data_IF_912426338169
#
_entry.id   IF_912426338169
#
_cell.length_a   1.000
_cell.length_b   1.000
_cell.length_c   1.000
_cell.angle_alpha   90.00
_cell.angle_beta   90.00
_cell.angle_gamma   90.00
#
_symmetry.space_group_name_H-M   'P 1'
#
loop_
_entity.id
_entity.type
_entity.pdbx_description
1 polymer ?
#
# COMPACT_ATOMS: atom_id res chain seq x y z
N UNK A 1 2.60 -10.82 10.95
CA UNK A 1 3.67 -10.73 9.24
C UNK A 1 4.97 -12.03 8.68
N UNK A 2 5.08 -12.45 10.37
CA UNK A 2 5.68 -13.25 10.37
C UNK A 2 5.69 -14.92 9.35
N UNK A 3 4.42 -15.15 9.98
CA UNK A 3 3.71 -16.41 9.32
C UNK A 3 3.92 -16.35 7.67
N UNK A 4 3.10 -14.87 6.86
CA UNK A 4 2.40 -14.37 5.70
C UNK A 4 3.83 -14.56 5.06
N UNK A 5 4.98 -14.05 5.46
CA UNK A 5 6.00 -13.37 4.83
C UNK A 5 6.78 -14.91 4.66
N UNK A 6 7.35 -15.73 5.81
CA UNK A 6 7.48 -17.41 5.47
C UNK A 6 6.56 -17.64 4.92
N UNK A 7 5.15 -18.15 4.21
CA UNK A 7 4.67 -18.89 3.63
C UNK A 7 4.63 -17.89 2.14
N UNK A 8 4.92 -16.99 1.83
CA UNK A 8 4.74 -16.43 0.34
C UNK A 8 6.76 -17.09 0.02
N UNK A 9 7.19 -16.74 0.60
CA UNK A 9 8.89 -16.82 0.61
C UNK A 9 9.17 -18.28 0.54
N UNK A 10 8.59 -19.72 1.05
CA UNK A 10 8.40 -20.62 0.74
C UNK A 10 8.02 -20.86 -0.44
N UNK A 11 6.71 -21.13 -0.84
CA UNK A 11 6.01 -21.06 -2.07
C UNK A 11 6.55 -20.27 -3.27
N UNK A 12 7.31 -19.31 -3.17
CA UNK A 12 7.85 -18.64 -4.14
C UNK A 12 9.56 -19.43 -4.73
N UNK A 13 9.86 -20.01 -3.51
CA UNK A 13 10.81 -20.86 -4.03
C UNK A 13 10.86 -22.30 -3.85
N UNK A 14 9.94 -22.92 -3.17
CA UNK A 14 9.96 -24.35 -3.31
C UNK A 14 9.01 -25.01 -4.88
N UNK A 15 8.46 -23.36 -5.02
CA UNK A 15 7.09 -23.97 -6.14
C UNK A 15 7.66 -23.73 -7.64
N UNK A 16 8.68 -23.41 -7.83
CA UNK A 16 9.83 -23.24 -9.12
C UNK A 16 10.26 -24.16 -8.95
N UNK A 17 10.79 -25.08 -8.45
CA UNK A 17 11.49 -25.97 -8.50
C UNK A 17 10.65 -27.30 -8.42
N UNK A 18 9.98 -27.29 -7.68
CA UNK A 18 8.79 -28.50 -7.96
C UNK A 18 8.37 -28.71 -9.04
N UNK A 19 7.78 -27.62 -9.49
CA UNK A 19 6.89 -27.89 -10.95
C UNK A 19 7.85 -27.31 -12.26
N UNK A 20 8.74 -27.54 -11.61
CA UNK A 20 10.30 -27.17 -13.06
C UNK A 20 10.51 -29.44 -13.64
N UNK A 21 10.60 -29.76 -11.72
CA UNK A 21 11.05 -31.03 -11.65
C UNK A 21 9.41 -32.08 -12.42
N UNK A 22 8.19 -31.59 -11.63
CA UNK A 22 7.16 -32.09 -12.26
C UNK A 22 6.89 -32.42 -13.69
N UNK A 23 7.55 -30.79 -14.21
CA UNK A 23 6.99 -30.79 -15.79
C UNK A 23 8.01 -31.77 -16.45
N UNK A 24 9.49 -31.53 -16.41
CA UNK A 24 10.17 -32.65 -16.69
C UNK A 24 9.94 -34.14 -16.80
N UNK A 25 9.38 -34.55 -15.64
CA UNK A 25 9.33 -35.95 -15.77
C UNK A 25 7.92 -36.58 -16.10
N UNK A 26 6.57 -35.47 -15.33
CA UNK A 26 5.44 -36.03 -15.73
C UNK A 26 4.30 -35.22 -17.19
N UNK A 27 5.47 -34.28 -17.52
CA UNK A 27 5.05 -32.97 -18.68
C UNK A 27 3.97 -32.10 -18.72
N UNK A 28 3.82 -31.34 -19.30
CA UNK A 28 2.85 -30.34 -18.62
C UNK A 28 1.16 -30.67 -18.33
N UNK A 29 0.76 -31.70 -18.83
CA UNK A 29 -0.97 -32.18 -18.44
C UNK A 29 -0.49 -32.50 -17.03
N UNK A 30 -0.21 -33.21 -16.41
CA UNK A 30 0.10 -33.70 -14.91
C UNK A 30 0.94 -32.17 -14.09
N UNK A 31 1.48 -31.62 -14.36
CA UNK A 31 1.58 -30.13 -13.98
C UNK A 31 0.80 -29.20 -14.10
N UNK A 32 -0.38 -28.85 -14.44
CA UNK A 32 -1.56 -28.56 -14.34
C UNK A 32 -2.73 -28.84 -13.59
N UNK A 33 -2.89 -30.54 -13.83
CA UNK A 33 -3.79 -31.06 -13.27
C UNK A 33 -2.87 -31.01 -11.40
N UNK A 34 -2.03 -31.17 -11.23
CA UNK A 34 -1.63 -31.18 -9.76
C UNK A 34 -1.80 -29.49 -9.02
N UNK A 35 -1.49 -28.58 -10.26
CA UNK A 35 -1.73 -27.05 -9.49
C UNK A 35 -3.15 -26.83 -9.45
N UNK A 36 -4.28 -27.88 -9.80
CA UNK A 36 -5.73 -27.32 -10.22
C UNK A 36 -5.92 -28.21 -8.60
N UNK A 37 -5.57 -29.41 -8.16
CA UNK A 37 -5.69 -29.79 -7.37
C UNK A 37 -4.86 -29.48 -5.98
N UNK A 38 -3.73 -28.61 -5.98
CA UNK A 38 -3.30 -27.71 -5.07
C UNK A 38 -4.21 -26.72 -4.55
N UNK A 39 -4.76 -26.12 -5.51
CA UNK A 39 -5.84 -24.79 -4.81
C UNK A 39 -6.85 -25.84 -3.93
N UNK A 40 -7.39 -27.09 -3.87
CA UNK A 40 -8.01 -27.61 -2.95
C UNK A 40 -7.75 -27.72 -1.83
N UNK A 41 -6.30 -27.65 -1.31
CA UNK A 41 -5.79 -27.52 0.18
C UNK A 41 -6.24 -26.38 0.74
N UNK A 42 -6.09 -24.94 -0.06
CA UNK A 42 -6.57 -23.72 0.95
C UNK A 42 -8.18 -23.42 1.12
N UNK A 43 -8.76 -24.22 0.02
CA UNK A 43 -10.61 -24.05 0.34
C UNK A 43 -10.99 -25.16 0.91
N UNK A 44 -9.90 -26.16 1.36
CA UNK A 44 -10.12 -27.44 2.40
C UNK A 44 -9.67 -26.34 4.13
N UNK A 45 -8.75 -25.82 3.99
CA UNK A 45 -8.16 -25.27 5.06
C UNK A 45 -9.30 -24.27 5.90
N UNK A 46 -10.20 -22.78 4.64
CA UNK A 46 -10.79 -22.33 4.62
C UNK A 46 -12.05 -23.54 5.56
N UNK A 47 -12.57 -23.65 4.78
CA UNK A 47 -13.69 -24.54 5.37
C UNK A 47 -13.96 -25.29 6.72
N UNK A 48 -12.70 -25.65 6.98
CA UNK A 48 -12.09 -26.38 8.58
C UNK A 48 -12.20 -25.26 9.15
N UNK A 49 -11.37 -24.23 9.54
CA UNK A 49 -11.61 -23.13 10.30
C UNK A 49 -12.67 -22.85 10.72
N UNK A 50 -13.10 -22.68 12.27
CA UNK A 50 -13.94 -21.59 13.35
C UNK A 50 -13.38 -20.32 12.70
N UNK A 51 -13.95 -19.55 12.55
CA UNK A 51 -13.38 -18.19 12.54
C UNK A 51 -14.15 -17.34 13.68
N UNK A 52 -13.55 -17.04 14.71
CA UNK A 52 -14.25 -15.62 15.76
C UNK A 52 -13.74 -14.76 15.05
N UNK A 53 -14.43 -14.25 14.12
CA UNK A 53 -14.41 -12.54 13.73
C UNK A 53 -15.02 -11.54 14.85
N UNK A 54 -13.71 -10.75 15.64
CA UNK A 54 -13.94 -9.31 16.23
C UNK A 54 -15.16 -8.91 15.64
N UNK A 55 -16.25 -8.82 16.31
CA UNK A 55 -17.62 -8.08 16.25
C UNK A 55 -16.92 -6.55 16.41
N UNK A 56 -16.77 -5.71 15.26
CA UNK A 56 -16.59 -4.06 15.08
C UNK A 56 -17.50 -3.90 15.63
N UNK A 57 -18.07 -2.64 16.90
CA UNK A 57 -19.05 -2.19 17.17
C UNK A 57 -19.98 -1.26 16.17
N UNK A 58 -19.20 -1.28 15.43
CA UNK A 58 -19.46 -0.24 13.92
C UNK A 58 -20.27 -0.72 12.93
N UNK A 59 -21.73 -0.26 12.83
CA UNK A 59 -22.30 -0.85 11.13
C UNK A 59 -21.60 -0.66 10.29
N UNK A 60 -21.55 -1.87 9.45
CA UNK A 60 -21.03 -2.13 7.96
C UNK A 60 -20.20 -0.76 7.12
N UNK A 61 -19.65 -0.64 6.50
CA UNK A 61 -18.93 0.58 5.57
C UNK A 61 -19.64 0.09 4.15
N UNK A 62 -19.94 1.16 3.29
CA UNK A 62 -20.55 1.07 1.85
C UNK A 62 -19.27 0.76 0.81
N UNK A 63 -20.03 -0.61 0.24
CA UNK A 63 -18.34 -0.88 -0.54
C UNK A 63 -18.32 0.67 -1.50
N UNK A 64 -18.54 1.19 -1.90
CA UNK A 64 -18.47 2.05 -2.31
C UNK A 64 -17.08 3.65 -1.66
N UNK A 65 -18.31 3.70 -0.43
CA UNK A 65 -17.40 4.62 0.34
C UNK A 65 -15.79 3.94 0.66
N UNK A 66 -16.11 2.60 1.34
CA UNK A 66 -14.76 2.20 1.48
C UNK A 66 -13.44 2.20 0.41
N UNK A 67 -13.61 2.13 -0.83
CA UNK A 67 -12.87 2.10 -2.12
C UNK A 67 -12.57 3.60 -1.96
N UNK A 68 -13.35 4.73 -2.06
CA UNK A 68 -13.23 5.59 -1.72
C UNK A 68 -12.04 6.56 -1.01
N UNK A 69 -12.57 5.73 0.46
CA UNK A 69 -11.51 6.07 1.57
C UNK A 69 -10.40 5.76 1.79
N UNK A 70 -10.01 4.21 0.91
CA UNK A 70 -9.05 3.74 0.75
C UNK A 70 -8.06 4.33 -0.01
N UNK A 71 -8.81 4.72 -1.40
CA UNK A 71 -7.88 5.91 -2.23
C UNK A 71 -7.73 7.06 -1.81
N UNK A 72 -8.37 7.77 -1.09
CA UNK A 72 -8.29 9.15 -0.37
C UNK A 72 -6.71 8.97 0.38
N UNK A 73 -7.05 7.80 1.47
CA UNK A 73 -6.00 7.51 1.99
C UNK A 73 -4.71 7.44 1.50
N UNK A 74 -4.75 6.10 0.47
CA UNK A 74 -3.38 5.81 -0.29
C UNK A 74 -2.72 7.39 -0.74
N UNK A 75 -3.52 8.21 -1.59
CA UNK A 75 -3.55 9.31 -2.09
C UNK A 75 -3.10 10.53 -1.36
N UNK A 76 -3.21 10.59 0.02
CA UNK A 76 -2.87 11.18 0.76
C UNK A 76 -1.38 10.90 1.67
N UNK A 77 -1.09 9.39 1.65
CA UNK A 77 0.04 8.97 2.15
C UNK A 77 1.08 9.21 1.13
N UNK A 78 2.20 10.12 2.02
CA UNK A 78 3.35 10.35 0.81
C UNK A 78 4.14 8.99 0.74
N UNK A 79 4.54 8.35 2.34
CA UNK A 79 4.94 7.04 2.46
C UNK A 79 4.31 6.13 0.99
N UNK A 80 3.09 5.57 1.28
CA UNK A 80 2.06 4.79 0.40
C UNK A 80 2.35 5.06 -1.21
N UNK A 81 1.97 6.36 -1.00
CA UNK A 81 1.99 7.02 -2.60
C UNK A 81 3.65 6.69 -3.06
N UNK A 82 4.61 6.81 -2.69
CA UNK A 82 6.00 6.80 -2.92
C UNK A 82 6.38 5.37 -3.24
N UNK A 83 6.48 4.24 -2.35
CA UNK A 83 6.33 2.67 -2.51
C UNK A 83 5.49 2.38 -3.55
N UNK A 84 4.11 2.86 -3.77
CA UNK A 84 3.29 2.38 -4.78
C UNK A 84 4.20 2.64 -5.78
N UNK A 85 4.64 3.67 -6.12
CA UNK A 85 5.23 4.54 -7.27
C UNK A 85 6.45 3.71 -7.87
N UNK A 86 7.11 3.52 -6.66
CA UNK A 86 8.66 2.65 -7.04
C UNK A 86 8.28 1.43 -7.48
N UNK A 87 7.22 0.93 -6.78
CA UNK A 87 6.71 -0.41 -7.18
C UNK A 87 6.28 -0.73 -8.76
N UNK A 88 5.47 0.11 -8.89
CA UNK A 88 4.83 0.38 -10.48
C UNK A 88 5.65 0.58 -11.38
N UNK A 89 7.05 1.54 -11.27
CA UNK A 89 8.46 1.71 -12.23
C UNK A 89 9.25 0.63 -11.83
N UNK A 90 9.80 -0.23 -10.85
CA UNK A 90 10.25 -1.18 -10.77
C UNK A 90 9.85 -2.32 -11.22
N UNK A 91 8.79 -2.92 -11.15
CA UNK A 91 7.64 -3.50 -11.94
C UNK A 91 7.78 -3.30 -13.74
N UNK A 92 7.45 -2.03 -13.87
CA UNK A 92 7.42 -1.59 -15.59
C UNK A 92 8.79 -2.15 -15.77
N UNK A 93 9.93 -2.05 -15.09
CA UNK A 93 11.25 -2.15 -15.33
C UNK A 93 12.05 -3.38 -15.51
N UNK A 94 11.32 -3.96 -14.41
CA UNK A 94 12.11 -5.16 -14.04
C UNK A 94 11.65 -6.60 -15.01
N UNK A 95 10.27 -6.72 -15.74
CA UNK A 95 9.49 -7.78 -16.04
C UNK A 95 10.10 -7.99 -17.33
N UNK A 96 10.90 -6.74 -18.02
CA UNK A 96 11.41 -7.02 -18.82
C UNK A 96 12.52 -8.62 -18.81
N UNK A 97 12.72 -8.80 -17.74
CA UNK A 97 13.95 -9.96 -17.18
C UNK A 97 12.87 -11.36 -17.95
N UNK A 98 11.94 -11.26 -17.21
CA UNK A 98 11.30 -12.28 -17.82
C UNK A 98 10.01 -12.61 -18.78
N UNK A 99 9.93 -11.31 -19.32
CA UNK A 99 8.89 -11.49 -20.09
C UNK A 99 9.65 -11.40 -21.59
N UNK A 100 10.85 -11.29 -21.65
CA UNK A 100 11.42 -11.56 -22.81
C UNK A 100 12.71 -12.79 -22.51
N UNK A 101 12.51 -13.52 -21.63
CA UNK A 101 13.20 -14.41 -21.74
C UNK A 101 12.97 -15.67 -22.48
N UNK A 102 11.61 -15.82 -22.77
CA UNK A 102 12.07 -16.80 -24.23
C UNK A 102 12.37 -16.34 -25.44
N UNK A 103 12.57 -15.05 -25.35
CA UNK A 103 13.19 -14.59 -27.28
C UNK A 103 14.76 -14.53 -26.68
N UNK A 104 14.93 -14.43 -25.41
CA UNK A 104 17.08 -14.22 -25.23
C UNK A 104 17.04 -15.89 -25.35
N UNK A 105 15.97 -17.11 -24.87
CA UNK A 105 16.55 -18.26 -25.04
C UNK A 105 16.91 -19.03 -26.64
N UNK A 106 15.66 -18.73 -27.04
CA UNK A 106 15.30 -18.59 -27.86
C UNK A 106 16.17 -17.74 -29.56
N UNK A 107 16.67 -16.71 -29.82
CA UNK A 107 17.37 -16.35 -30.35
C UNK A 107 18.90 -15.62 -30.36
N UNK A 108 19.27 -15.12 -29.12
CA UNK A 108 20.51 -15.09 -27.98
C UNK A 108 21.19 -16.66 -27.77
N UNK A 109 20.69 -17.21 -27.48
CA UNK A 109 21.32 -18.43 -26.83
C UNK A 109 20.95 -20.00 -27.30
N UNK A 110 20.08 -19.49 -28.26
CA UNK A 110 19.87 -20.19 -29.79
C UNK A 110 19.38 -22.01 -29.15
N UNK A 111 19.13 -21.87 -27.57
CA UNK A 111 18.85 -22.88 -26.96
C UNK A 111 17.05 -23.21 -26.81
N UNK A 112 16.79 -24.22 -26.32
CA UNK A 112 15.34 -24.78 -26.20
C UNK A 112 14.89 -24.56 -25.21
N UNK A 113 13.33 -25.04 -24.73
CA UNK A 113 12.52 -25.19 -23.96
C UNK A 113 13.11 -25.51 -22.91
N UNK A 114 14.00 -26.83 -22.76
CA UNK A 114 14.42 -27.52 -21.44
C UNK A 114 15.27 -26.32 -20.61
N UNK A 115 16.29 -25.22 -21.20
CA UNK A 115 17.14 -24.43 -21.17
C UNK A 115 16.33 -23.05 -20.67
N UNK A 116 15.38 -22.63 -21.61
CA UNK A 116 14.16 -22.01 -20.52
C UNK A 116 13.89 -22.17 -19.14
N UNK A 117 13.66 -23.69 -19.02
CA UNK A 117 13.25 -24.38 -17.62
C UNK A 117 14.46 -23.78 -16.56
N UNK A 118 15.46 -24.63 -16.77
CA UNK A 118 16.62 -24.65 -16.28
C UNK A 118 16.71 -22.87 -15.64
N UNK A 119 16.73 -21.63 -16.91
CA UNK A 119 17.38 -20.65 -16.28
C UNK A 119 16.15 -20.06 -15.65
N UNK A 120 14.89 -20.28 -15.94
CA UNK A 120 13.65 -19.58 -15.08
C UNK A 120 13.72 -20.71 -13.48
N UNK A 121 14.22 -22.01 -13.09
CA UNK A 121 14.94 -22.39 -11.57
C UNK A 121 16.01 -21.70 -11.48
N UNK A 122 16.84 -21.29 -11.96
CA UNK A 122 17.79 -20.44 -11.07
C UNK A 122 17.38 -19.09 -10.68
N UNK A 123 16.59 -18.34 -12.15
CA UNK A 123 15.78 -17.07 -11.33
C UNK A 123 15.08 -17.17 -10.17
N UNK A 124 14.45 -18.60 -9.82
CA UNK A 124 13.77 -19.03 -8.56
C UNK A 124 14.89 -19.19 -7.53
N UNK A 125 15.60 -19.43 -7.66
CA UNK A 125 16.85 -20.71 -6.43
C UNK A 125 17.30 -18.76 -6.03
N UNK A 126 17.74 -17.57 -6.79
CA UNK A 126 18.41 -16.97 -6.53
C UNK A 126 17.15 -16.04 -5.83
N UNK A 127 16.04 -16.29 -6.19
CA UNK A 127 14.85 -15.63 -5.12
C UNK A 127 14.64 -16.27 -3.91
N UNK A 128 14.69 -17.74 -3.94
CA UNK A 128 14.60 -18.38 -2.48
C UNK A 128 16.11 -17.92 -1.62
N UNK A 129 17.28 -18.25 -1.85
CA UNK A 129 18.27 -17.85 -1.09
C UNK A 129 18.34 -16.60 -0.24
N UNK A 130 17.70 -15.49 -1.36
CA UNK A 130 17.62 -13.86 -1.14
C UNK A 130 16.18 -13.96 0.33
N UNK A 131 15.44 -14.89 -0.03
CA UNK A 131 14.74 -15.16 1.06
C UNK A 131 15.18 -15.37 2.56
N UNK A 132 15.93 -16.58 2.33
CA UNK A 132 16.45 -16.83 3.36
C UNK A 132 17.14 -15.77 4.22
N UNK A 133 17.84 -14.90 3.31
CA UNK A 133 19.00 -13.99 3.97
C UNK A 133 18.07 -12.91 4.05
N UNK A 134 16.69 -12.49 3.69
CA UNK A 134 16.55 -11.40 3.89
C UNK A 134 16.12 -10.51 5.65
N UNK A 135 15.89 -11.40 6.18
CA UNK A 135 16.31 -10.98 7.36
C UNK A 135 17.31 -11.01 8.05
N UNK A 136 18.29 -11.13 7.88
CA UNK A 136 19.75 -10.90 8.20
C UNK A 136 19.97 -9.36 7.52
N UNK A 137 20.14 -9.20 6.19
CA UNK A 137 20.05 -8.02 5.29
C UNK A 137 19.39 -7.28 5.67
N UNK A 138 17.86 -7.08 6.34
CA UNK A 138 17.17 -5.83 6.77
C UNK A 138 17.62 -5.36 7.82
N UNK A 139 18.75 -6.20 8.89
CA UNK A 139 19.41 -5.85 10.37
C UNK A 139 20.76 -5.06 10.01
N UNK A 140 20.87 -5.27 8.56
CA UNK A 140 22.56 -4.58 8.52
C UNK A 140 22.53 -3.13 7.71
N UNK A 141 21.69 -3.55 6.60
CA UNK A 141 20.87 -2.42 5.49
C UNK A 141 19.70 -2.11 5.99
N UNK A 142 19.91 -0.70 5.76
CA UNK A 142 18.69 0.38 5.57
C UNK A 142 17.40 -0.28 4.44
N UNK A 143 16.36 -0.02 4.74
CA UNK A 143 15.41 -0.76 3.58
C UNK A 143 15.74 0.27 2.02
N UNK A 144 15.68 0.78 2.02
CA UNK A 144 16.29 1.88 0.99
C UNK A 144 17.18 1.58 -0.09
N UNK A 145 18.32 1.39 1.04
CA UNK A 145 19.56 0.69 0.45
C UNK A 145 19.98 -0.36 -0.39
N UNK A 146 18.97 -1.39 0.94
CA UNK A 146 18.59 -2.83 0.08
C UNK A 146 17.81 -3.03 -1.29
N UNK A 147 16.55 -1.67 -0.94
CA UNK A 147 15.48 -1.68 -2.53
C UNK A 147 17.12 -1.50 -3.87
N UNK A 148 17.72 -0.22 -3.18
CA UNK A 148 18.79 0.30 -4.31
C UNK A 148 19.97 -0.72 -4.84
N UNK A 149 20.42 -1.59 -4.45
CA UNK A 149 21.05 -2.74 -4.54
C UNK A 149 20.44 -4.01 -5.36
N UNK A 150 19.20 -3.89 -4.74
CA UNK A 150 18.17 -4.97 -5.27
C UNK A 150 18.09 -4.87 -6.86
N UNK A 151 17.69 -3.63 -6.88
CA UNK A 151 17.28 -2.69 -8.52
C UNK A 151 18.80 -3.01 -9.08
N UNK A 152 19.80 -2.72 -8.89
CA UNK A 152 20.98 -2.41 -9.41
C UNK A 152 21.30 -4.13 -9.94
N UNK A 153 21.50 -5.09 -8.93
CA UNK A 153 20.99 -6.52 -9.35
C UNK A 153 20.29 -6.79 -11.14
N UNK A 154 19.26 -6.42 -10.58
CA UNK A 154 18.31 -6.65 -11.51
C UNK A 154 19.10 -5.97 -12.60
N UNK A 155 20.05 -4.33 -13.09
CA UNK A 155 20.15 -4.20 -14.19
C UNK A 155 21.10 -4.47 -14.59
N UNK A 156 21.82 -5.30 -13.93
CA UNK A 156 23.26 -5.58 -13.99
C UNK A 156 22.77 -7.47 -14.94
N UNK A 157 21.62 -7.87 -14.14
CA UNK A 157 21.13 -9.02 -14.64
C UNK A 157 20.72 -9.12 -16.25
N UNK A 158 20.06 -7.97 -16.61
CA UNK A 158 19.56 -7.39 -17.99
C UNK A 158 20.21 -7.04 -18.94
N UNK A 159 21.95 -5.95 -18.52
CA UNK A 159 22.65 -6.27 -18.83
C UNK A 159 23.56 -7.61 -19.39
N UNK A 160 23.88 -8.10 -18.10
CA UNK A 160 24.70 -9.82 -18.36
C UNK A 160 23.68 -10.51 -19.49
N UNK A 161 22.45 -10.26 -19.65
CA UNK A 161 21.22 -11.51 -20.82
C UNK A 161 21.35 -10.43 -22.06
N UNK A 162 21.67 -8.97 -22.45
CA UNK A 162 21.95 -7.95 -23.46
C UNK A 162 22.72 -8.95 -24.29
N UNK A 163 24.14 -9.23 -23.52
CA UNK A 163 25.57 -9.51 -24.13
C UNK A 163 25.81 -10.94 -24.07
N UNK A 164 25.49 -11.48 -23.39
CA UNK A 164 25.51 -12.99 -23.04
C UNK A 164 25.22 -14.09 -23.95
N UNK A 165 25.47 -14.90 -24.60
CA UNK A 165 25.18 -15.88 -25.67
C UNK A 165 25.70 -17.07 -24.69
N UNK A 166 25.93 -17.38 -23.68
CA UNK A 166 26.52 -18.31 -22.90
C UNK A 166 25.42 -18.88 -21.41
N UNK A 167 25.14 -19.91 -21.56
CA UNK A 167 23.74 -20.71 -20.48
C UNK A 167 24.17 -20.41 -19.01
N UNK A 168 25.29 -20.74 -18.78
CA UNK A 168 25.92 -20.44 -17.44
C UNK A 168 25.83 -18.78 -17.14
N UNK A 169 26.49 -18.11 -17.63
CA UNK A 169 26.60 -16.91 -17.20
C UNK A 169 25.01 -16.43 -16.92
N UNK A 170 24.26 -16.59 -18.20
CA UNK A 170 22.51 -16.31 -18.17
C UNK A 170 22.15 -17.08 -16.94
N UNK A 171 22.30 -18.12 -16.26
CA UNK A 171 21.73 -18.92 -15.16
C UNK A 171 22.36 -18.21 -13.79
N UNK A 172 23.97 -17.60 -14.17
CA UNK A 172 24.41 -17.14 -12.70
C UNK A 172 23.53 -15.76 -12.62
N UNK A 173 23.43 -14.69 -13.72
CA UNK A 173 22.59 -13.66 -13.53
C UNK A 173 21.46 -13.58 -13.47
N UNK A 174 20.36 -14.75 -14.31
CA UNK A 174 19.10 -14.77 -13.45
C UNK A 174 19.17 -15.02 -12.38
N UNK A 175 19.92 -15.86 -11.51
CA UNK A 175 19.82 -15.96 -10.51
C UNK A 175 20.05 -14.55 -9.23
N UNK A 176 21.05 -13.93 -9.93
CA UNK A 176 21.29 -12.47 -9.37
C UNK A 176 19.64 -11.89 -9.10
N UNK A 177 18.95 -11.54 -10.69
CA UNK A 177 18.12 -10.90 -10.94
C UNK A 177 16.99 -11.03 -9.80
N UNK A 178 16.81 -13.16 -9.65
CA UNK A 178 15.57 -13.27 -8.81
C UNK A 178 15.80 -12.86 -7.42
N UNK A 179 17.20 -12.65 -7.11
CA UNK A 179 17.66 -12.13 -5.95
C UNK A 179 16.56 -10.93 -5.47
N UNK A 180 17.64 -9.86 -6.35
CA UNK A 180 16.80 -8.23 -6.62
C UNK A 180 15.98 -8.37 -6.84
N UNK A 181 15.04 -9.42 -7.26
CA UNK A 181 13.66 -9.34 -7.70
C UNK A 181 12.80 -9.12 -6.28
N UNK A 182 13.22 -10.11 -5.50
CA UNK A 182 12.28 -10.79 -4.87
C UNK A 182 12.22 -9.53 -3.38
N UNK A 183 13.78 -9.05 -3.25
CA UNK A 183 13.94 -8.26 -2.10
C UNK A 183 13.62 -7.49 -2.10
N UNK A 184 13.12 -6.72 -3.33
CA UNK A 184 12.29 -5.57 -3.62
C UNK A 184 10.93 -5.67 -3.46
N UNK A 185 9.95 -6.69 -3.98
CA UNK A 185 8.99 -6.83 -4.13
C UNK A 185 8.77 -7.25 -2.37
N UNK A 186 9.16 -7.61 -1.99
CA UNK A 186 8.86 -8.25 -0.51
C UNK A 186 9.64 -7.14 0.64
N UNK A 187 10.49 -6.54 0.20
CA UNK A 187 10.66 -5.02 0.66
C UNK A 187 9.51 -3.97 0.68
N UNK A 188 9.03 -3.74 -0.79
CA UNK A 188 8.15 -2.75 -0.52
C UNK A 188 6.67 -2.94 -0.22
N UNK A 189 6.03 -4.34 -0.18
CA UNK A 189 5.04 -5.04 0.57
C UNK A 189 4.91 -4.79 2.19
N UNK A 190 5.76 -5.40 2.53
CA UNK A 190 6.06 -5.34 4.32
C UNK A 190 5.93 -3.41 4.12
N UNK A 191 6.76 -2.72 3.77
CA UNK A 191 6.27 -1.87 3.90
C UNK A 191 5.33 -0.81 3.57
N UNK A 192 4.51 -1.23 2.63
CA UNK A 192 3.10 -0.66 2.55
C UNK A 192 1.81 -1.64 3.92
N UNK A 193 2.50 -2.24 4.20
CA UNK A 193 1.65 -3.00 5.28
C UNK A 193 1.57 -2.51 6.50
N UNK A 194 3.18 -2.19 6.84
CA UNK A 194 3.26 -0.99 7.73
C UNK A 194 2.80 0.30 7.92
N UNK A 195 2.92 0.60 7.04
CA UNK A 195 2.70 1.77 7.16
C UNK A 195 1.19 2.15 6.88
N UNK A 196 0.32 1.27 6.72
CA UNK A 196 -0.88 1.21 6.70
C UNK A 196 -1.85 0.48 7.96
N UNK A 197 -2.61 1.33 8.78
CA UNK A 197 -3.54 1.11 9.64
C UNK A 197 -4.10 -0.30 9.10
N UNK A 198 -4.71 -0.37 10.47
CA UNK A 198 -5.69 -1.82 10.62
C UNK A 198 -6.48 -1.53 9.80
N UNK A 199 -7.68 -0.78 9.74
CA UNK A 199 -8.66 -0.52 9.25
C UNK A 199 -8.85 -0.14 7.84
N UNK A 200 -7.51 0.06 7.02
CA UNK A 200 -6.84 0.51 5.62
C UNK A 200 -6.78 -0.46 4.92
N UNK A 201 -5.41 -1.08 5.29
CA UNK A 201 -4.36 -2.23 5.20
C UNK A 201 -4.90 -2.78 3.46
N UNK A 202 -5.99 -3.58 3.71
CA UNK A 202 -6.67 -4.61 2.66
C UNK A 202 -6.77 -4.03 1.56
N UNK A 203 -7.68 -2.43 1.28
CA UNK A 203 -7.70 -1.51 0.38
C UNK A 203 -6.52 -0.60 0.06
N UNK A 204 -5.69 -0.54 0.77
CA UNK A 204 -4.25 -0.08 0.44
C UNK A 204 -3.55 -0.92 -0.79
N UNK A 205 -3.78 -2.48 0.00
CA UNK A 205 -2.69 -3.43 -0.46
C UNK A 205 -3.37 -3.86 -1.73
N UNK A 206 -4.66 -3.85 -2.05
CA UNK A 206 -5.21 -4.06 -3.55
C UNK A 206 -5.26 -2.75 -4.33
N UNK A 207 -5.26 -1.19 -4.07
CA UNK A 207 -4.25 -0.39 -4.73
C UNK A 207 -2.63 -0.32 -5.24
N UNK A 208 -2.24 -1.07 -4.23
CA UNK A 208 -0.64 -1.50 -4.33
C UNK A 208 -0.33 -2.64 -5.55
N UNK A 209 -1.12 -3.59 -5.29
CA UNK A 209 -0.72 -4.58 -6.15
C UNK A 209 -1.53 -4.45 -7.49
N UNK A 210 -3.08 -3.64 -7.65
CA UNK A 210 -3.21 -3.40 -9.05
C UNK A 210 -2.27 -2.10 -9.54
N UNK A 211 -1.70 -1.25 -9.00
CA UNK A 211 -1.09 -0.59 -9.60
C UNK A 211 0.88 -1.23 -10.41
N UNK A 212 0.80 -2.17 -9.50
CA UNK A 212 2.13 -3.03 -9.45
C UNK A 212 1.63 -3.85 -10.61
N UNK A 213 0.85 -4.56 -10.69
CA UNK A 213 0.59 -5.04 -11.93
C UNK A 213 0.41 -4.28 -13.29
N UNK A 214 -0.22 -3.07 -13.08
CA UNK A 214 -0.27 -2.12 -14.04
C UNK A 214 1.20 -2.37 -14.70
N UNK A 215 2.12 -1.79 -13.80
CA UNK A 215 3.24 -1.68 -14.15
C UNK A 215 4.02 -2.56 -14.92
N UNK A 216 4.44 -3.45 -14.32
CA UNK A 216 4.35 -4.93 -14.92
C UNK A 216 3.63 -5.15 -16.89
N UNK A 217 2.22 -5.09 -16.57
CA UNK A 217 1.61 -5.38 -17.82
C UNK A 217 2.12 -4.11 -18.88
N UNK A 218 2.29 -3.13 -18.35
CA UNK A 218 2.84 -1.59 -19.11
C UNK A 218 4.42 -2.08 -19.62
N UNK A 219 5.10 -2.50 -18.41
CA UNK A 219 6.36 -3.26 -19.02
C UNK A 219 6.52 -4.30 -20.17
N UNK A 220 5.47 -5.42 -19.99
CA UNK A 220 5.69 -6.49 -21.08
C UNK A 220 5.61 -5.66 -22.32
N UNK A 221 4.35 -4.42 -22.26
CA UNK A 221 4.06 -4.69 -23.59
C UNK A 221 5.30 -3.48 -24.37
N UNK A 222 5.32 -2.57 -23.26
CA UNK A 222 6.51 -1.79 -23.79
C UNK A 222 8.26 -2.59 -24.49
N UNK A 223 8.59 -3.09 -23.70
CA UNK A 223 9.70 -3.94 -23.66
C UNK A 223 9.60 -5.36 -24.88
N UNK A 224 8.75 -5.64 -24.87
CA UNK A 224 7.86 -6.33 -25.72
C UNK A 224 8.11 -5.61 -27.27
N UNK A 225 7.28 -4.11 -27.32
CA UNK A 225 7.39 -3.32 -28.77
C UNK A 225 8.78 -3.47 -28.77
N UNK A 226 9.43 -2.41 -27.78
CA UNK A 226 10.79 -2.20 -28.29
C UNK A 226 11.75 -3.58 -29.18
N UNK A 227 11.29 -5.04 -28.36
CA UNK A 227 12.26 -5.83 -28.64
C UNK A 227 11.83 -6.26 -30.17
N UNK A 228 10.68 -5.82 -30.72
CA UNK A 228 9.58 -6.45 -32.07
C UNK A 228 10.50 -5.20 -32.94
N UNK A 229 10.36 -4.26 -32.55
CA UNK A 229 10.79 -3.19 -33.47
C UNK A 229 12.08 -2.64 -33.71
N UNK A 230 13.21 -2.47 -32.72
CA UNK A 230 14.50 -2.22 -32.22
C UNK A 230 15.53 -3.69 -32.82
N UNK A 231 15.32 -4.15 -31.28
CA UNK A 231 16.19 -5.45 -31.42
C UNK A 231 15.96 -5.37 -29.37
N UNK A 232 16.85 -7.30 -29.49
CA UNK A 232 16.55 -7.63 -27.34
C UNK A 232 17.46 -7.32 -27.08
N UNK A 233 18.37 -6.47 -27.43
CA UNK A 233 19.66 -6.01 -27.08
C UNK A 233 19.18 -4.37 -26.63
N UNK A 234 18.43 -3.92 -27.23
CA UNK A 234 18.35 -2.64 -27.21
C UNK A 234 17.11 -2.41 -26.22
N UNK A 235 15.75 -3.23 -25.95
CA UNK A 235 15.15 -3.59 -25.03
C UNK A 235 15.96 -3.89 -23.71
N UNK A 236 16.48 -4.98 -23.35
CA UNK A 236 17.38 -5.26 -21.96
C UNK A 236 18.08 -4.03 -21.80
N UNK A 237 18.94 -3.42 -22.26
CA UNK A 237 19.87 -2.25 -22.45
C UNK A 237 18.85 -0.92 -21.37
N UNK A 238 17.70 -0.79 -22.35
CA UNK A 238 16.99 -0.01 -21.72
C UNK A 238 15.98 -0.24 -20.43
N UNK A 239 15.99 -1.36 -20.77
CA UNK A 239 15.47 -2.03 -19.34
C UNK A 239 16.29 -1.58 -17.90
N UNK A 240 17.46 -2.43 -18.12
CA UNK A 240 18.74 -2.14 -16.92
C UNK A 240 18.74 -0.35 -17.28
N UNK A 241 19.00 0.52 -18.41
CA UNK A 241 18.99 1.67 -17.23
C UNK A 241 17.94 2.72 -16.65
N UNK A 242 16.50 2.14 -16.94
CA UNK A 242 15.75 2.49 -16.14
C UNK A 242 15.46 1.87 -14.68
N UNK A 243 15.99 0.68 -14.66
CA UNK A 243 16.17 0.07 -13.69
C UNK A 243 17.18 0.97 -12.29
N UNK A 244 18.24 1.16 -13.01
CA UNK A 244 19.35 1.81 -12.56
C UNK A 244 18.80 3.60 -11.98
N UNK A 245 17.98 4.15 -13.02
CA UNK A 245 17.37 5.36 -12.33
C UNK A 245 16.18 4.98 -11.73
N UNK A 246 15.39 3.84 -11.13
CA UNK A 246 14.62 3.13 -9.89
C UNK A 246 15.78 3.48 -8.85
N UNK A 247 16.61 2.97 -9.08
CA UNK A 247 17.96 2.42 -7.75
C UNK A 247 18.10 4.29 -7.53
N UNK A 248 19.11 4.44 -8.52
CA UNK A 248 18.82 6.39 -8.06
C UNK A 248 18.06 7.24 -7.59
N UNK A 249 16.72 6.74 -7.82
CA UNK A 249 15.40 7.26 -7.57
C UNK A 249 15.15 7.02 -6.15
N UNK A 250 15.46 5.85 -5.79
CA UNK A 250 15.46 5.22 -4.29
C UNK A 250 16.36 5.59 -3.31
N UNK A 251 17.33 5.77 -3.71
CA UNK A 251 18.37 6.42 -2.84
C UNK A 251 18.29 7.85 -2.70
N UNK A 252 17.98 8.54 -3.57
CA UNK A 252 17.40 10.42 -3.51
C UNK A 252 16.38 10.83 -2.86
N UNK A 253 15.90 9.79 -2.80
CA UNK A 253 14.08 9.96 -2.72
C UNK A 253 13.85 8.99 -1.19
N UNK A 254 14.36 9.24 0.20
CA UNK A 254 14.20 8.14 1.09
C UNK A 254 13.10 8.43 1.57
N UNK A 255 12.14 7.00 1.05
CA UNK A 255 10.69 6.96 2.19
C UNK A 255 11.01 6.25 3.70
N UNK A 256 11.00 7.14 4.48
CA UNK A 256 10.71 7.34 5.65
C UNK A 256 9.98 6.01 6.50
N UNK A 257 11.03 5.07 7.07
CA UNK A 257 10.72 3.97 7.91
C UNK A 257 9.25 4.19 8.29
N UNK A 258 7.87 3.59 8.56
CA UNK A 258 6.77 3.92 9.21
C UNK A 258 7.34 2.86 10.72
N UNK A 259 7.65 4.07 12.09
CA UNK A 259 7.77 3.03 13.22
C UNK A 259 6.45 2.71 13.29
N UNK A 260 7.10 1.58 14.01
CA UNK A 260 5.94 0.39 15.20
C UNK A 260 4.98 1.00 16.02
N UNK A 261 6.14 1.91 16.44
CA UNK A 261 5.62 3.60 18.00
C UNK A 261 4.09 3.88 17.56
N UNK A 262 3.63 4.13 16.10
CA UNK A 262 2.71 4.49 16.21
C UNK A 262 1.30 3.77 16.11
N UNK A 263 1.69 2.66 16.56
CA UNK A 263 0.70 1.51 16.07
C UNK A 263 -0.36 1.28 17.46
N UNK A 264 0.19 1.92 18.32
CA UNK A 264 -0.79 1.94 20.27
C UNK A 264 -2.32 2.24 19.42
N UNK A 265 -3.21 1.81 19.41
CA UNK A 265 -4.77 2.03 19.79
C UNK A 265 -4.63 2.38 20.90
N UNK A 266 -4.65 4.17 20.97
CA UNK A 266 -4.97 4.52 22.51
C UNK A 266 -6.79 4.45 22.37
N UNK A 267 -7.77 3.89 23.36
CA UNK A 267 -9.09 3.45 23.29
C UNK A 267 -9.46 5.23 23.26
N UNK A 268 -10.64 5.45 22.21
CA UNK A 268 -11.36 6.51 22.17
C UNK A 268 -12.49 6.46 22.67
N UNK A 269 -12.82 7.09 23.95
CA UNK A 269 -13.91 7.21 24.21
C UNK A 269 -15.24 8.11 23.42
N UNK A 270 -16.24 7.89 23.08
CA UNK A 270 -16.89 8.96 22.45
C UNK A 270 -17.54 9.87 23.42
N UNK A 271 -17.68 10.63 23.51
CA UNK A 271 -18.09 11.84 24.33
C UNK A 271 -19.34 11.65 24.72
N UNK A 272 -20.10 11.86 25.40
CA UNK A 272 -21.45 11.78 25.93
C UNK A 272 -22.22 12.55 25.20
N UNK A 273 -23.09 12.32 24.45
CA UNK A 273 -24.25 13.70 23.80
C UNK A 273 -25.51 13.66 24.24
N UNK A 274 -25.78 14.61 24.58
CA UNK A 274 -27.18 14.20 24.70
C UNK A 274 -28.92 13.60 23.69
N UNK A 275 -27.96 14.07 22.50
CA UNK A 275 -29.17 13.54 21.38
C UNK A 275 -28.96 12.14 20.89
N UNK A 276 -29.65 11.69 20.89
CA UNK A 276 -29.82 10.19 20.21
C UNK A 276 -29.63 10.76 18.67
N UNK A 277 -28.42 10.30 18.41
CA UNK A 277 -27.68 10.50 17.19
C UNK A 277 -27.83 9.14 16.80
N UNK A 278 -28.69 8.64 15.53
CA UNK A 278 -28.65 7.55 14.09
C UNK A 278 -27.26 7.96 13.74
N UNK A 279 -26.60 6.99 13.27
CA UNK A 279 -25.21 6.63 13.11
C UNK A 279 -24.89 7.19 11.27
N UNK A 280 -26.02 7.30 10.89
CA UNK A 280 -26.38 8.33 9.24
C UNK A 280 -26.43 9.97 9.67
N UNK A 281 -25.97 10.30 10.99
CA UNK A 281 -27.14 11.87 11.29
C UNK A 281 -25.48 12.52 10.82
N UNK A 282 -25.38 13.29 10.50
CA UNK A 282 -25.10 14.44 9.76
C UNK A 282 -24.93 16.05 8.76
N UNK A 283 -24.03 16.44 8.45
CA UNK A 283 -22.90 16.27 8.68
C UNK A 283 -22.87 17.05 9.89
N UNK A 284 -21.34 16.50 10.83
CA UNK A 284 -20.98 17.07 12.27
C UNK A 284 -19.93 17.94 11.76
N UNK A 285 -20.20 18.85 12.64
CA UNK A 285 -18.84 20.16 12.98
C UNK A 285 -18.51 20.18 14.16
N UNK A 286 -17.07 19.99 14.21
CA UNK A 286 -16.28 19.78 15.35
C UNK A 286 -15.99 21.36 15.61
N UNK A 287 -15.81 21.98 16.37
CA UNK A 287 -15.26 22.88 17.14
C UNK A 287 -13.83 22.68 17.69
N UNK A 288 -13.44 23.34 17.72
CA UNK A 288 -12.03 23.37 18.45
C UNK A 288 -11.40 25.03 19.33
N UNK A 289 -11.56 24.93 20.40
CA UNK A 289 -11.01 26.57 20.72
C UNK A 289 -9.90 26.71 21.23
N UNK A 290 -8.93 27.83 20.80
CA UNK A 290 -7.72 27.63 21.22
C UNK A 290 -6.95 29.21 21.93
N UNK A 291 -6.90 29.21 23.27
CA UNK A 291 -6.25 30.52 23.65
C UNK A 291 -4.68 30.42 23.43
N UNK A 292 -4.22 31.08 22.31
CA UNK A 292 -2.62 30.97 22.13
C UNK A 292 -1.96 32.58 22.19
N UNK A 293 -0.79 32.51 23.21
CA UNK A 293 -0.56 34.19 22.98
C UNK A 293 0.59 33.92 21.85
N UNK A 294 0.90 35.05 21.76
CA UNK A 294 1.74 35.75 20.95
C UNK A 294 2.81 35.39 20.37
N UNK A 295 3.96 35.12 21.44
CA UNK A 295 5.38 34.43 21.09
C UNK A 295 4.63 33.42 20.61
N UNK A 296 4.11 31.90 20.96
CA UNK A 296 3.52 30.68 20.38
C UNK A 296 2.91 30.56 19.36
N UNK A 297 2.82 31.91 18.13
CA UNK A 297 1.84 31.79 17.16
C UNK A 297 2.74 31.18 15.89
N UNK A 298 3.49 30.78 15.61
CA UNK A 298 4.25 30.36 14.57
C UNK A 298 4.75 28.69 15.38
N UNK A 299 4.99 28.41 16.12
CA UNK A 299 4.91 27.16 16.56
C UNK A 299 3.57 26.42 16.40
N UNK A 300 2.88 27.01 16.76
CA UNK A 300 1.01 26.49 17.08
C UNK A 300 0.50 26.72 15.46
N UNK A 301 0.75 27.04 14.50
CA UNK A 301 0.57 27.13 13.01
C UNK A 301 1.23 26.02 12.72
N UNK A 302 2.87 25.64 12.73
CA UNK A 302 3.38 24.55 12.10
C UNK A 302 2.11 23.14 12.80
N UNK A 303 2.03 23.07 14.29
CA UNK A 303 1.51 22.12 14.82
C UNK A 303 -0.14 22.13 13.87
N UNK A 304 -0.63 23.07 13.71
CA UNK A 304 -1.89 22.92 13.01
C UNK A 304 -1.96 22.72 11.30
N UNK A 305 -0.64 23.03 11.19
CA UNK A 305 -0.72 22.54 9.56
C UNK A 305 -0.06 20.87 9.52
N UNK A 306 0.38 20.37 10.58
CA UNK A 306 0.44 18.61 10.42
C UNK A 306 -0.95 18.38 10.91
N UNK A 307 -1.88 18.82 12.13
CA UNK A 307 -3.30 18.27 12.46
C UNK A 307 -3.90 18.52 11.51
N UNK A 308 -4.07 19.34 10.70
CA UNK A 308 -4.90 19.05 9.44
C UNK A 308 -4.96 18.38 8.63
N UNK A 309 -3.36 18.00 7.86
CA UNK A 309 -2.90 16.68 7.11
C UNK A 309 -3.21 15.47 8.24
N UNK A 310 -3.39 15.01 9.28
CA UNK A 310 -3.75 13.78 10.02
C UNK A 310 -4.82 13.82 9.92
N UNK A 311 -5.77 15.00 10.14
CA UNK A 311 -7.12 15.23 10.78
C UNK A 311 -8.02 14.55 9.45
N UNK A 312 -7.58 15.20 8.35
CA UNK A 312 -7.89 15.12 6.62
C UNK A 312 -7.77 13.77 6.41
N UNK A 313 -6.29 13.44 6.33
CA UNK A 313 -5.94 11.58 6.08
C UNK A 313 -6.65 10.96 6.66
N UNK A 314 -7.05 10.80 8.21
CA UNK A 314 -8.69 9.70 8.74
C UNK A 314 -9.88 9.87 8.64
N UNK A 315 -10.10 11.53 7.81
CA UNK A 315 -11.54 11.61 7.28
C UNK A 315 -12.24 12.99 7.36
N UNK A 316 -11.30 13.82 8.20
CA UNK A 316 -12.36 15.10 8.11
C UNK A 316 -12.46 15.74 6.76
N UNK A 317 -13.03 16.67 6.66
CA UNK A 317 -13.69 17.39 5.25
C UNK A 317 -13.78 19.49 6.09
N UNK A 318 -13.78 19.97 4.62
CA UNK A 318 -13.62 21.72 5.44
C UNK A 318 -12.73 22.08 6.33
N UNK A 319 -11.51 21.44 6.98
CA UNK A 319 -10.99 22.10 7.79
C UNK A 319 -10.30 23.21 7.19
N UNK A 320 -10.41 24.47 8.97
CA UNK A 320 -10.79 25.50 8.37
C UNK A 320 -9.60 25.81 10.23
N UNK A 321 -8.69 27.05 10.16
CA UNK A 321 -8.47 27.30 11.24
C UNK A 321 -8.67 28.88 11.05
N UNK A 322 -9.09 29.41 12.27
CA UNK A 322 -9.78 30.96 12.17
C UNK A 322 -9.39 31.64 13.08
N UNK A 323 -8.80 33.28 13.05
CA UNK A 323 -8.34 33.77 14.31
C UNK A 323 -9.34 34.76 14.43
N UNK A 324 -9.92 35.15 15.72
CA UNK A 324 -10.68 35.83 16.07
C UNK A 324 -10.40 37.20 15.98
N UNK A 325 -11.08 38.20 15.46
CA UNK A 325 -10.98 40.04 15.24
C UNK A 325 -10.58 40.45 16.82
N UNK A 326 -11.88 39.60 17.66
CA UNK A 326 -12.00 40.41 18.31
C UNK A 326 -11.22 40.74 19.89
N UNK A 327 -10.83 38.96 19.67
CA UNK A 327 -9.86 38.50 20.75
C UNK A 327 -8.62 37.97 19.55
N UNK A 328 -7.31 38.22 19.45
CA UNK A 328 -6.50 37.90 18.80
C UNK A 328 -5.48 36.80 19.57
N UNK A 329 -5.90 36.37 20.68
CA UNK A 329 -5.15 35.28 20.99
C UNK A 329 -6.30 33.84 20.90
N UNK A 330 -7.44 34.26 20.75
CA UNK A 330 -8.31 33.03 20.24
C UNK A 330 -8.51 32.77 19.03
N UNK A 331 -8.27 31.67 18.81
CA UNK A 331 -7.87 30.65 17.32
C UNK A 331 -9.22 29.41 17.27
N UNK A 332 -9.59 29.00 16.17
CA UNK A 332 -10.72 28.14 16.20
C UNK A 332 -10.42 27.30 14.87
N UNK A 333 -10.29 25.93 15.63
CA UNK A 333 -9.77 25.14 14.36
C UNK A 333 -11.40 24.72 14.23
N UNK A 334 -12.37 24.15 13.11
CA UNK A 334 -13.42 23.39 12.47
C UNK A 334 -13.11 23.02 11.51
N UNK A 335 -13.82 21.66 11.43
CA UNK A 335 -13.31 20.61 10.22
C UNK A 335 -15.00 20.10 10.53
N UNK A 336 -15.24 18.94 9.35
CA UNK A 336 -16.38 18.68 9.43
C UNK A 336 -16.39 17.00 9.18
N UNK A 337 -17.34 15.91 9.58
CA UNK A 337 -17.51 14.83 9.16
C UNK A 337 -18.78 14.39 8.43
N UNK A 338 -18.80 13.80 7.46
CA UNK A 338 -20.63 13.67 6.59
C UNK A 338 -21.57 13.27 7.75
N UNK A 339 -20.90 11.86 8.28
CA UNK A 339 -21.78 11.40 9.74
C UNK A 339 -21.26 11.24 11.10
N UNK A 340 -22.05 10.92 11.46
CA UNK A 340 -21.65 11.05 13.36
C UNK A 340 -20.56 9.53 13.17
N UNK A 341 -21.11 8.31 12.53
CA UNK A 341 -20.79 7.47 12.26
C UNK A 341 -18.69 8.01 11.76
N UNK A 342 -19.01 8.76 10.74
CA UNK A 342 -17.52 9.05 10.22
C UNK A 342 -16.75 9.59 10.84
N UNK A 343 -17.22 10.53 11.96
CA UNK A 343 -16.47 11.12 13.02
C UNK A 343 -16.02 10.06 14.39
N UNK A 344 -16.63 9.54 14.34
CA UNK A 344 -16.46 8.44 15.32
C UNK A 344 -15.25 7.13 14.76
N UNK A 345 -15.07 7.32 14.01
CA UNK A 345 -14.04 6.36 12.67
C UNK A 345 -13.15 7.67 12.28
N UNK A 346 -12.75 8.86 12.12
CA UNK A 346 -12.16 9.29 12.50
C UNK A 346 -11.34 9.14 13.65
N UNK A 347 -11.39 9.73 14.74
CA UNK A 347 -10.93 9.17 15.87
C UNK A 347 -10.59 8.12 16.43
N UNK A 348 -11.24 7.10 15.56
CA UNK A 348 -10.68 5.62 15.44
C UNK A 348 -9.68 5.05 14.88
N UNK A 349 -9.29 5.99 13.71
CA UNK A 349 -7.99 5.94 12.55
C UNK A 349 -7.33 6.76 12.82
N UNK A 350 -7.11 7.42 13.69
CA UNK A 350 -5.90 8.15 14.22
C UNK A 350 -4.63 7.64 15.64
N UNK A 351 -3.69 7.70 14.85
CA UNK A 351 -2.52 6.75 15.45
C UNK A 351 -1.97 7.63 17.10
N UNK A 352 -1.09 6.70 17.97
CA UNK A 352 -0.59 7.08 18.90
C UNK A 352 0.31 8.66 18.63
N UNK A 353 0.83 8.64 17.72
CA UNK A 353 1.83 9.62 16.92
C UNK A 353 0.99 11.07 16.47
N UNK A 354 -0.39 10.66 15.93
CA UNK A 354 -1.14 11.37 15.32
C UNK A 354 -2.10 12.29 16.76
N UNK A 355 -1.99 11.74 18.10
CA UNK A 355 -3.05 12.30 18.94
C UNK A 355 -1.29 12.75 19.91
N UNK A 356 0.22 13.05 19.60
CA UNK A 356 0.79 13.72 20.41
C UNK A 356 0.76 14.85 19.78
N UNK A 357 0.66 15.32 18.71
CA UNK A 357 0.12 16.41 17.96
C UNK A 357 -0.65 17.35 18.96
N UNK A 358 -1.97 16.55 19.25
CA UNK A 358 -2.59 17.32 20.26
C UNK A 358 -2.20 17.26 21.66
N UNK A 359 -1.42 16.52 21.73
CA UNK A 359 -0.52 17.05 23.42
C UNK A 359 0.46 18.33 23.05
N UNK A 360 0.71 18.51 22.18
CA UNK A 360 1.66 19.56 21.90
C UNK A 360 0.54 20.45 21.60
N UNK A 361 -0.25 20.93 20.89
CA UNK A 361 -1.07 21.55 21.01
C UNK A 361 -1.75 21.93 22.53
N UNK A 362 -2.31 21.33 22.99
CA UNK A 362 -2.55 21.37 24.55
C UNK A 362 -1.42 22.07 25.19
N UNK A 363 -0.02 21.94 25.09
CA UNK A 363 1.07 22.82 25.74
C UNK A 363 1.11 23.80 25.46
N UNK A 364 0.81 24.40 24.05
CA UNK A 364 0.86 25.87 23.22
C UNK A 364 -0.62 26.28 23.95
N UNK A 365 -1.78 26.00 24.47
CA UNK A 365 -2.91 26.56 25.21
C UNK A 365 -2.24 27.48 26.24
N UNK A 366 -3.24 28.50 27.00
CA UNK A 366 -3.04 29.35 27.99
C UNK A 366 -4.12 29.33 28.69
N UNK A 367 -5.36 29.07 27.88
CA UNK A 367 -6.42 28.80 29.02
C UNK A 367 -6.76 28.03 30.56
N UNK A 368 -7.35 28.40 30.96
CA UNK A 368 -7.49 27.72 32.53
C UNK A 368 -8.18 26.39 32.18
N UNK A 369 -9.02 26.20 31.08
CA UNK A 369 -9.56 25.01 30.75
C UNK A 369 -8.44 24.00 29.89
N UNK A 370 -8.68 23.30 29.37
CA UNK A 370 -8.51 22.50 28.35
C UNK A 370 -8.88 22.67 27.25
N UNK A 371 -8.29 22.71 25.78
CA UNK A 371 -9.30 23.03 24.83
C UNK A 371 -10.59 21.94 24.58
N UNK A 372 -12.14 22.14 24.34
CA UNK A 372 -12.52 21.65 24.78
C UNK A 372 -13.23 21.13 22.85
N UNK A 373 -13.71 20.26 22.78
CA UNK A 373 -14.02 19.81 21.39
C UNK A 373 -15.84 20.20 21.34
N UNK A 374 -16.45 21.25 20.92
CA UNK A 374 -17.36 21.36 20.76
C UNK A 374 -18.28 20.68 19.50
N UNK A 375 -19.10 19.43 19.73
CA UNK A 375 -19.71 19.20 18.46
C UNK A 375 -21.25 19.21 17.99
N UNK A 376 -21.54 19.61 16.83
CA UNK A 376 -22.34 20.47 16.46
C UNK A 376 -23.15 19.67 14.89
N UNK A 377 -24.36 19.12 15.10
CA UNK A 377 -24.56 19.17 14.29
C UNK A 377 -25.57 20.00 12.80
N UNK A 378 -24.70 19.87 11.25
CA UNK A 378 -25.24 21.17 10.46
C UNK A 378 -26.59 20.45 10.09
N UNK A 379 -27.56 21.39 10.19
CA UNK A 379 -29.27 21.81 9.61
C UNK A 379 -29.25 22.76 8.56
N UNK A 380 -29.98 22.48 7.73
CA UNK A 380 -30.34 23.52 6.47
C UNK A 380 -31.36 24.25 7.15
N UNK A 381 -31.99 25.18 6.81
CA UNK A 381 -33.18 25.56 6.85
C UNK A 381 -33.82 25.11 6.31
N UNK A 382 -33.91 24.34 5.35
CA UNK A 382 -34.81 24.02 4.07
C UNK A 382 -35.94 22.80 4.96
N UNK A 383 -37.26 23.56 4.54
CA UNK A 383 -38.47 22.41 4.96
C UNK A 383 -38.04 21.45 4.69
N UNK A 384 -38.41 20.40 5.54
CA UNK A 384 -38.52 18.82 5.18
C UNK A 384 -39.38 18.56 4.23
N UNK A 385 -39.15 18.37 2.78
CA UNK A 385 -40.28 17.93 2.21
C UNK A 385 -40.42 16.59 2.50
N UNK A 386 -41.57 16.10 3.16
CA UNK A 386 -41.85 14.89 3.57
C UNK A 386 -42.65 14.47 2.05
N UNK A 387 -41.39 12.89 1.62
CA UNK A 387 -41.81 12.26 0.43
C UNK A 387 -43.19 11.70 1.08
N UNK A 388 -44.38 12.53 1.00
CA UNK A 388 -45.60 11.33 1.03
C UNK A 388 -45.80 10.40 -0.43
N UNK A 389 -44.92 9.55 0.22
CA UNK A 389 -45.45 8.31 -0.88
C UNK A 389 -46.89 8.37 -1.07
N UNK A 390 -47.53 8.46 -2.30
CA UNK A 390 -48.47 8.08 -3.20
C UNK A 390 -48.68 6.77 -2.97
N UNK A 391 -49.22 5.91 -2.74
CA UNK A 391 -49.59 4.93 -2.81
C UNK A 391 -50.80 4.66 -3.98
N UNK A 392 -50.32 4.46 -5.05
CA UNK A 392 -51.13 4.19 -5.82
C UNK A 392 -52.38 2.96 -5.40
N UNK A 393 -53.17 3.05 -4.87
CA UNK A 393 -54.40 2.08 -4.83
C UNK A 393 -54.78 1.83 -6.47
N UNK A 394 -54.35 0.84 -7.12
CA UNK A 394 -55.15 0.28 -8.41
C UNK A 394 -56.77 0.16 -7.73
N UNK A 395 -57.98 0.63 -8.35
CA UNK A 395 -59.35 0.22 -8.28
C UNK A 395 -59.32 -1.03 -8.97
N UNK A 396 -60.19 -2.08 -8.23
CA UNK A 396 -60.67 -3.29 -8.68
C UNK A 396 -61.13 -3.40 -9.87
N UNK A 397 -60.87 -4.75 -10.90
CA UNK A 397 -61.87 -4.99 -12.18
C UNK A 397 -61.71 -6.41 -11.87
#
# INVERSE_FOLDING_TARGET
>A
VTLMSVGYNIVRSVGPALGGVILAVFGPLAAFALAAVSDLAPISAIWRTKWEVRSSPLPRERMTTAIHDGVRFTAMSLEIRAATARAALFGLASISILALLPLVVRDQLKSGPIVYGILLAGFGMGAFIAGMGNGFLRKVTSQNRLVAFASVACAVCCLSLALTSSVPVAAISLALGGAGWLITWTGIDVSVQLASPRWVVGRTLSIYYALSAGGMAAGSWIWGSVAQNYSLTSALEGAAGALLLVAAAGIVLPVRPWEETDQESSVFHPPDVALDLKPRSGPIVAKVEYLISEENIEAFLGYMRTRRHVQSRAGARNWTLQRNLQTPSLWTETFRTPTWMDFLRLNHRLTAADKEVGQHLLSLHEGEVPPQTVLSIERTTEAIRTRTSTIFSRPPR
#
